data_IF_071503061475
#
_entry.id   IF_071503061475
#
_cell.length_a   1.000
_cell.length_b   1.000
_cell.length_c   1.000
_cell.angle_alpha   90.00
_cell.angle_beta   90.00
_cell.angle_gamma   90.00
#
_symmetry.space_group_name_H-M   'P 1'
#
loop_
_entity.id
_entity.type
_entity.pdbx_description
1 polymer ?
#
# COMPACT_ATOMS: atom_id res chain seq x y z
N UNK A 1 -34.01 33.84 -3.04
CA UNK A 1 -32.85 32.52 -2.37
C UNK A 1 -31.47 33.88 -2.14
N UNK A 2 -31.46 33.05 -0.46
CA UNK A 2 -30.42 33.68 0.06
C UNK A 2 -28.97 33.09 -0.35
N UNK A 3 -28.00 34.04 -0.31
CA UNK A 3 -27.04 33.46 -1.10
C UNK A 3 -26.06 32.15 -0.51
N UNK A 4 -26.20 31.97 0.75
CA UNK A 4 -26.62 30.85 1.40
C UNK A 4 -26.98 29.40 0.49
N UNK A 5 -27.98 29.67 -0.10
CA UNK A 5 -29.15 28.72 -0.28
C UNK A 5 -28.65 28.62 -1.91
N UNK A 6 -28.39 29.35 -2.29
CA UNK A 6 -27.67 29.14 -3.52
C UNK A 6 -26.19 28.38 -3.87
N UNK A 7 -25.58 28.58 -2.48
CA UNK A 7 -23.99 28.04 -2.91
C UNK A 7 -24.42 26.62 -2.57
N UNK A 8 -24.89 26.59 -1.45
CA UNK A 8 -25.92 24.84 -0.98
C UNK A 8 -26.21 24.29 -1.81
N UNK A 9 -27.52 24.72 -2.67
CA UNK A 9 -27.71 24.12 -4.06
C UNK A 9 -26.64 23.76 -5.04
N UNK A 10 -25.93 24.53 -5.42
CA UNK A 10 -24.35 24.88 -6.19
C UNK A 10 -23.94 23.37 -6.04
N UNK A 11 -23.31 23.40 -4.77
CA UNK A 11 -22.38 22.34 -3.99
C UNK A 11 -23.17 21.14 -4.19
N UNK A 12 -24.75 20.80 -3.72
CA UNK A 12 -25.33 19.75 -3.87
C UNK A 12 -25.07 19.13 -5.32
N UNK A 13 -25.32 19.67 -6.22
CA UNK A 13 -25.37 19.19 -7.43
C UNK A 13 -24.36 18.89 -8.38
N UNK A 14 -23.04 19.48 -7.43
CA UNK A 14 -21.66 18.98 -8.10
C UNK A 14 -20.97 17.96 -7.27
N UNK A 15 -20.78 18.57 -5.95
CA UNK A 15 -19.62 17.60 -5.12
C UNK A 15 -20.36 16.74 -4.85
N UNK A 16 -21.78 16.45 -4.71
CA UNK A 16 -22.47 15.23 -3.99
C UNK A 16 -22.35 14.29 -5.33
N UNK A 17 -22.45 14.13 -6.30
CA UNK A 17 -22.23 13.29 -7.43
C UNK A 17 -21.28 13.05 -7.83
N UNK A 18 -20.59 14.03 -7.63
CA UNK A 18 -18.82 13.57 -8.15
C UNK A 18 -18.12 12.80 -6.97
N UNK A 19 -18.28 12.96 -5.63
CA UNK A 19 -18.24 12.19 -4.16
C UNK A 19 -18.85 10.92 -4.20
N UNK A 20 -19.60 10.46 -4.94
CA UNK A 20 -20.58 9.10 -5.02
C UNK A 20 -19.90 8.81 -5.66
N UNK A 21 -19.34 9.40 -7.49
CA UNK A 21 -19.47 8.81 -7.95
C UNK A 21 -17.79 8.04 -7.76
N UNK A 22 -16.94 8.94 -7.01
CA UNK A 22 -15.60 8.59 -6.65
C UNK A 22 -15.31 7.53 -5.62
N UNK A 23 -16.90 7.46 -4.87
CA UNK A 23 -16.74 6.61 -3.24
C UNK A 23 -17.29 5.47 -3.79
N UNK A 24 -18.17 4.83 -5.16
CA UNK A 24 -18.20 3.98 -5.77
C UNK A 24 -17.44 3.19 -6.79
N UNK A 25 -16.35 4.33 -7.34
CA UNK A 25 -15.72 3.73 -8.41
C UNK A 25 -15.09 2.25 -7.84
N UNK A 26 -14.97 1.15 -7.99
CA UNK A 26 -14.61 0.09 -7.96
C UNK A 26 -12.93 -0.23 -7.45
N UNK A 27 -12.11 1.10 -8.42
CA UNK A 27 -10.59 0.56 -8.34
C UNK A 27 -10.30 1.52 -6.88
N UNK A 28 -10.94 2.78 -7.01
CA UNK A 28 -10.54 3.58 -5.51
C UNK A 28 -11.13 3.13 -4.48
N UNK A 29 -12.62 2.35 -4.47
CA UNK A 29 -12.88 1.29 -3.04
C UNK A 29 -12.27 0.48 -3.03
N UNK A 30 -11.15 -0.42 -4.09
CA UNK A 30 -10.35 -1.61 -3.81
C UNK A 30 -9.52 -1.05 -3.07
N UNK A 31 -8.90 -0.22 -3.34
CA UNK A 31 -7.60 0.68 -2.94
C UNK A 31 -7.70 1.45 -1.40
N UNK A 32 -9.02 2.10 -1.00
CA UNK A 32 -9.40 2.51 0.29
C UNK A 32 -9.33 1.19 1.09
N UNK A 33 -10.31 0.36 0.97
CA UNK A 33 -10.39 -0.55 1.80
C UNK A 33 -9.22 -1.45 1.84
N UNK A 34 -8.74 -1.31 1.23
CA UNK A 34 -6.96 -2.08 0.98
C UNK A 34 -6.06 -1.46 2.35
N UNK A 35 -5.96 -0.31 2.52
CA UNK A 35 -5.36 0.66 3.23
C UNK A 35 -6.52 -0.10 4.49
N UNK A 36 -7.31 0.38 4.70
CA UNK A 36 -8.34 0.32 5.98
C UNK A 36 -7.48 -1.23 6.52
N UNK A 37 -8.04 -2.45 5.87
CA UNK A 37 -7.35 -3.53 6.17
C UNK A 37 -6.00 -3.86 6.41
N UNK A 38 -4.87 -2.82 6.24
CA UNK A 38 -3.40 -2.92 6.58
C UNK A 38 -3.62 -2.29 7.87
N UNK A 39 -4.55 -1.18 8.23
CA UNK A 39 -4.37 -0.33 9.11
C UNK A 39 -3.78 -0.47 10.47
N UNK A 40 -4.59 -1.70 11.19
CA UNK A 40 -4.36 -2.34 12.26
C UNK A 40 -3.10 -2.98 12.64
N UNK A 41 -2.40 -3.70 11.35
CA UNK A 41 -1.01 -4.05 11.04
C UNK A 41 0.25 -3.14 11.93
N UNK A 42 0.02 -1.58 11.24
CA UNK A 42 0.89 -0.86 11.29
C UNK A 42 0.82 0.17 12.25
N UNK A 43 -0.52 0.36 12.89
CA UNK A 43 -0.79 1.06 14.22
C UNK A 43 -0.18 -0.40 15.40
N UNK A 44 -0.08 -1.65 15.38
CA UNK A 44 0.38 -2.58 15.60
C UNK A 44 1.79 -2.00 16.25
N UNK A 45 2.65 -2.22 14.91
CA UNK A 45 4.27 -1.62 14.27
C UNK A 45 4.66 -0.54 15.17
N UNK A 46 3.50 0.77 14.97
CA UNK A 46 4.01 1.86 15.23
C UNK A 46 3.58 2.03 17.02
N UNK A 47 2.85 1.60 17.46
CA UNK A 47 2.48 1.20 19.04
C UNK A 47 3.95 0.49 19.93
N UNK A 48 4.17 -0.26 19.04
CA UNK A 48 5.34 -1.48 19.11
C UNK A 48 6.55 -0.32 19.53
N UNK A 49 7.23 0.42 18.07
CA UNK A 49 8.09 0.80 18.02
C UNK A 49 7.96 2.51 19.00
N UNK A 50 6.81 3.00 19.06
CA UNK A 50 6.90 4.04 20.23
C UNK A 50 7.03 3.64 21.55
N UNK A 51 7.03 2.50 22.13
CA UNK A 51 7.14 1.80 23.61
C UNK A 51 8.72 1.75 23.54
N UNK A 52 8.82 1.00 22.26
CA UNK A 52 10.19 0.46 22.18
C UNK A 52 11.54 1.90 22.63
N UNK A 53 11.11 3.02 21.84
CA UNK A 53 11.84 4.84 21.65
C UNK A 53 11.72 4.95 22.95
N UNK A 54 10.27 4.64 23.91
CA UNK A 54 9.97 5.88 24.71
C UNK A 54 10.45 4.89 26.28
N UNK A 55 10.81 3.49 26.62
CA UNK A 55 10.93 3.01 27.66
C UNK A 55 12.34 2.15 27.51
N UNK A 56 12.68 1.96 26.28
CA UNK A 56 13.98 1.06 26.37
C UNK A 56 14.72 2.05 25.47
N UNK A 57 15.09 2.73 25.17
CA UNK A 57 16.03 3.93 24.65
C UNK A 57 16.94 4.17 25.44
N UNK A 58 18.15 3.60 25.69
CA UNK A 58 19.21 3.86 27.13
C UNK A 58 18.93 5.29 27.34
N UNK A 59 18.91 6.37 26.15
CA UNK A 59 19.16 8.07 26.08
C UNK A 59 18.01 8.15 26.62
N UNK A 60 16.87 7.61 26.53
CA UNK A 60 15.14 7.85 26.66
C UNK A 60 15.03 8.20 28.02
N UNK A 61 14.19 9.38 27.92
CA UNK A 61 13.71 10.10 29.66
C UNK A 61 13.23 8.71 30.53
N UNK A 62 12.69 7.94 30.13
CA UNK A 62 12.02 6.72 31.48
C UNK A 62 13.50 6.55 31.25
N UNK A 63 14.03 5.91 30.86
CA UNK A 63 15.30 5.07 30.94
C UNK A 63 16.25 5.56 32.15
N UNK A 64 16.30 7.00 31.85
CA UNK A 64 17.33 7.57 32.67
C UNK A 64 16.41 7.62 33.91
N UNK A 65 15.13 8.23 34.47
CA UNK A 65 14.15 8.42 35.45
C UNK A 65 13.83 7.26 36.31
N UNK A 66 14.35 6.02 35.43
CA UNK A 66 13.73 4.96 36.45
C UNK A 66 14.94 3.86 36.19
N UNK A 67 16.54 4.50 36.05
CA UNK A 67 17.77 3.83 36.78
C UNK A 67 17.88 2.49 35.72
N UNK A 68 16.97 2.79 34.55
CA UNK A 68 16.72 1.00 33.24
C UNK A 68 18.03 0.49 33.35
N UNK A 69 19.00 1.49 32.76
CA UNK A 69 20.67 0.95 32.18
C UNK A 69 21.49 0.55 33.78
N UNK A 70 20.98 0.73 35.40
CA UNK A 70 22.10 0.00 36.19
C UNK A 70 20.81 -1.08 36.49
N UNK A 71 19.97 -1.43 36.21
CA UNK A 71 18.62 -2.55 36.48
C UNK A 71 19.26 -3.51 35.77
N UNK A 72 18.80 -3.12 34.26
CA UNK A 72 19.58 -4.08 32.53
C UNK A 72 20.75 -3.61 32.17
N UNK A 73 21.50 -4.16 32.43
CA UNK A 73 22.63 -3.61 31.70
C UNK A 73 22.84 -4.02 30.36
N UNK A 74 22.13 -4.47 29.96
CA UNK A 74 21.93 -4.69 28.31
C UNK A 74 20.56 -4.73 27.76
N UNK A 75 20.20 -2.71 28.42
CA UNK A 75 18.97 -2.37 27.81
C UNK A 75 18.84 -2.05 26.19
N UNK A 76 20.62 -1.50 25.74
CA UNK A 76 20.49 -1.98 23.81
C UNK A 76 20.05 -3.10 23.38
N UNK A 77 20.36 -3.86 23.74
CA UNK A 77 19.97 -4.98 23.11
C UNK A 77 18.94 -5.67 23.58
N UNK A 78 17.84 -5.52 24.36
CA UNK A 78 16.80 -5.38 24.56
C UNK A 78 15.90 -4.02 23.95
N UNK A 79 16.60 -3.33 23.64
CA UNK A 79 15.55 -2.31 22.74
C UNK A 79 15.61 -3.12 20.66
N UNK A 80 16.73 -3.77 20.86
CA UNK A 80 17.36 -4.07 19.79
C UNK A 80 15.92 -5.61 19.24
N UNK A 81 16.01 -6.25 20.12
CA UNK A 81 14.78 -7.01 19.85
C UNK A 81 13.39 -6.83 18.87
N UNK A 82 13.42 -5.38 19.12
CA UNK A 82 11.61 -4.95 18.56
C UNK A 82 12.08 -4.55 17.49
N UNK A 83 13.42 -4.11 17.13
CA UNK A 83 13.91 -3.68 15.70
C UNK A 83 12.41 -4.40 14.43
N UNK A 84 12.84 -5.82 14.11
CA UNK A 84 12.00 -6.53 13.22
C UNK A 84 10.52 -6.34 13.72
N UNK A 85 9.55 -5.55 13.94
CA UNK A 85 8.40 -4.98 14.08
C UNK A 85 7.97 -4.47 12.76
N UNK A 86 9.44 -3.17 12.92
CA UNK A 86 8.76 -2.22 11.93
C UNK A 86 9.43 -3.25 10.16
N UNK A 87 10.34 -4.47 10.08
CA UNK A 87 10.01 -5.35 9.28
C UNK A 87 8.93 -5.90 8.68
N UNK A 88 7.86 -6.48 9.64
CA UNK A 88 6.82 -7.23 9.82
C UNK A 88 5.60 -6.53 9.62
N UNK A 89 5.83 -5.01 9.28
CA UNK A 89 4.34 -4.36 9.46
C UNK A 89 4.93 -3.18 8.21
N UNK A 90 5.63 -1.98 8.74
CA UNK A 90 5.75 -0.82 7.09
C UNK A 90 6.84 -1.44 6.33
N UNK A 91 7.82 -2.34 6.26
CA UNK A 91 8.36 -2.87 5.17
C UNK A 91 7.88 -3.48 4.12
N UNK A 92 6.77 -4.21 4.59
CA UNK A 92 6.31 -5.05 3.60
C UNK A 92 5.03 -4.54 3.47
N UNK A 93 4.72 -3.01 3.44
CA UNK A 93 3.15 -2.69 3.31
C UNK A 93 3.10 -2.72 1.66
N UNK A 94 3.60 -3.04 0.69
CA UNK A 94 3.54 -2.68 -0.67
C UNK A 94 3.11 -3.89 -0.87
N UNK A 95 3.50 -5.38 -0.64
CA UNK A 95 3.14 -6.62 -0.83
C UNK A 95 2.05 -7.10 -0.21
N UNK A 96 1.42 -6.47 1.26
CA UNK A 96 0.19 -6.27 1.50
C UNK A 96 -1.03 -5.43 0.69
N UNK A 97 -0.73 -4.48 0.12
CA UNK A 97 -1.29 -3.77 -0.62
C UNK A 97 -1.67 -4.48 -1.96
N UNK A 98 -0.73 -4.69 -2.65
CA UNK A 98 -0.73 -5.80 -3.66
C UNK A 98 -1.94 -6.70 -3.54
N UNK A 99 -1.78 -7.86 -2.39
CA UNK A 99 -2.62 -8.37 -2.26
C UNK A 99 -3.89 -7.89 -1.82
N UNK A 100 -4.20 -6.74 -1.52
CA UNK A 100 -5.74 -6.52 -1.02
C UNK A 100 -6.40 -6.11 -1.71
N UNK A 101 -5.62 -5.27 -3.20
CA UNK A 101 -6.26 -4.15 -3.63
C UNK A 101 -6.71 -5.31 -4.76
N UNK A 102 -5.84 -6.30 -4.94
CA UNK A 102 -6.18 -7.05 -6.26
C UNK A 102 -7.29 -8.49 -5.39
N UNK A 103 -7.45 -8.77 -4.44
CA UNK A 103 -8.60 -9.67 -3.73
C UNK A 103 -9.93 -8.47 -3.61
N UNK A 104 -9.72 -7.40 -3.23
CA UNK A 104 -10.65 -6.35 -3.44
C UNK A 104 -11.65 -6.37 -4.51
N UNK A 105 -10.53 -5.95 -5.36
CA UNK A 105 -11.46 -6.29 -7.05
C UNK A 105 -12.27 -7.34 -7.31
N UNK A 106 -11.16 -8.67 -6.68
CA UNK A 106 -12.00 -10.28 -7.35
C UNK A 106 -13.06 -10.11 -6.23
N UNK A 107 -13.35 -9.66 -4.93
CA UNK A 107 -14.91 -9.83 -4.34
C UNK A 107 -15.62 -8.77 -5.08
N UNK A 108 -15.27 -8.03 -5.68
CA UNK A 108 -16.34 -6.78 -6.04
C UNK A 108 -16.62 -7.68 -7.77
N UNK A 109 -15.87 -8.15 -8.28
CA UNK A 109 -15.89 -9.01 -9.66
C UNK A 109 -16.76 -10.66 -9.46
N UNK A 110 -16.90 -10.67 -8.03
CA UNK A 110 -17.22 -12.41 -7.57
C UNK A 110 -16.78 -13.28 -7.75
N UNK A 111 -15.15 -12.93 -8.01
CA UNK A 111 -14.19 -14.29 -8.30
C UNK A 111 -13.27 -14.80 -7.17
N UNK A 112 -12.34 -15.26 -7.50
CA UNK A 112 -11.55 -16.38 -6.25
C UNK A 112 -10.71 -15.33 -6.39
N UNK A 113 -11.35 -14.91 -4.86
CA UNK A 113 -10.07 -13.64 -4.08
C UNK A 113 -8.96 -13.96 -3.57
N UNK A 114 -8.89 -14.76 -2.93
CA UNK A 114 -7.01 -15.17 -2.78
C UNK A 114 -6.27 -15.72 -3.70
N UNK A 115 -7.03 -16.56 -4.65
CA UNK A 115 -5.97 -17.00 -6.12
C UNK A 115 -5.94 -15.55 -6.68
N UNK A 116 -6.53 -14.55 -6.92
CA UNK A 116 -6.63 -13.52 -7.46
C UNK A 116 -4.78 -12.52 -6.84
N UNK A 117 -5.33 -12.06 -5.12
CA UNK A 117 -4.68 -11.51 -4.68
C UNK A 117 -2.87 -12.31 -4.31
N UNK A 118 -2.71 -13.68 -4.57
CA UNK A 118 -1.99 -14.33 -4.69
C UNK A 118 -1.21 -14.11 -5.97
N UNK A 119 -1.88 -14.22 -7.09
CA UNK A 119 -1.56 -13.97 -7.98
C UNK A 119 -1.23 -12.60 -8.36
N UNK A 120 -1.36 -11.51 -7.60
CA UNK A 120 -0.86 -10.12 -7.95
C UNK A 120 0.24 -10.10 -6.97
N UNK A 121 0.43 -11.05 -5.92
CA UNK A 121 2.02 -11.03 -5.62
C UNK A 121 2.96 -11.32 -6.20
N UNK A 122 2.41 -12.12 -7.37
CA UNK A 122 3.17 -12.97 -8.22
C UNK A 122 3.98 -12.06 -9.51
N UNK A 123 3.22 -11.50 -9.66
CA UNK A 123 3.21 -10.62 -10.63
C UNK A 123 4.07 -9.08 -10.71
N UNK A 124 4.03 -8.42 -8.92
CA UNK A 124 4.53 -7.25 -8.48
C UNK A 124 6.25 -8.20 -8.58
N UNK A 125 6.38 -9.14 -8.29
CA UNK A 125 7.67 -10.05 -7.73
C UNK A 125 7.80 -10.45 -9.41
N UNK A 126 7.40 -10.60 -10.72
CA UNK A 126 7.51 -10.60 -11.90
C UNK A 126 8.19 -9.05 -12.45
N UNK A 127 7.80 -8.25 -11.72
CA UNK A 127 8.01 -6.59 -12.49
C UNK A 127 9.09 -6.26 -11.58
N UNK A 128 9.20 -7.03 -9.80
CA UNK A 128 10.24 -6.07 -9.39
C UNK A 128 11.51 -6.15 -9.86
N UNK A 129 12.50 -5.12 -8.94
CA UNK A 129 13.87 -4.08 -9.99
C UNK A 129 14.26 -5.93 -9.44
N UNK A 130 15.69 -6.22 -10.68
CA UNK A 130 16.19 -7.34 -10.99
C UNK A 130 16.93 -7.42 -9.79
N UNK A 131 17.61 -8.56 -9.42
CA UNK A 131 18.22 -9.15 -8.63
C UNK A 131 19.70 -8.81 -9.04
N UNK A 132 20.57 -7.73 -8.09
CA UNK A 132 21.98 -7.75 -8.25
C UNK A 132 22.80 -8.66 -7.35
N UNK A 133 23.66 -9.09 -8.27
CA UNK A 133 24.89 -10.82 -7.88
C UNK A 133 26.01 -10.06 -7.15
N UNK A 134 26.67 -9.80 -5.71
CA UNK A 134 27.77 -9.80 -5.37
C UNK A 134 27.97 -10.78 -4.82
N UNK A 135 29.71 -10.90 -5.10
CA UNK A 135 30.33 -12.10 -4.79
C UNK A 135 29.43 -13.49 -5.02
N UNK A 136 29.04 -13.71 -6.12
CA UNK A 136 28.20 -15.11 -6.56
C UNK A 136 26.80 -15.17 -5.49
N UNK A 137 26.49 -14.32 -4.96
CA UNK A 137 25.72 -13.99 -4.21
C UNK A 137 24.29 -13.35 -4.66
N UNK A 138 23.12 -13.47 -5.28
CA UNK A 138 21.66 -12.73 -5.48
C UNK A 138 21.22 -12.15 -4.29
N UNK A 139 21.16 -10.83 -4.66
CA UNK A 139 20.44 -9.97 -3.70
C UNK A 139 19.07 -9.29 -4.15
N UNK A 140 18.29 -9.11 -3.43
CA UNK A 140 16.96 -8.77 -3.90
C UNK A 140 17.43 -7.10 -3.17
N UNK A 141 16.99 -6.22 -3.48
CA UNK A 141 16.73 -4.55 -2.77
C UNK A 141 15.40 -5.13 -2.01
N UNK A 142 15.05 -4.56 -0.54
CA UNK A 142 13.97 -4.18 -0.18
C UNK A 142 13.27 -2.84 -0.19
N UNK A 143 13.90 -2.16 -1.07
CA UNK A 143 13.42 -0.39 -1.14
C UNK A 143 12.04 -0.62 -1.44
N UNK A 144 11.80 -1.01 -2.43
CA UNK A 144 10.14 -1.19 -2.92
C UNK A 144 9.66 -2.45 -2.24
N UNK A 145 9.51 -3.19 -0.67
CA UNK A 145 8.77 -4.19 -0.62
C UNK A 145 7.68 -3.03 0.72
N UNK A 146 8.44 -2.01 0.70
CA UNK A 146 7.55 -1.15 1.94
C UNK A 146 6.96 0.42 0.99
N UNK A 147 7.06 1.29 1.55
CA UNK A 147 6.28 3.08 0.99
C UNK A 147 6.81 3.31 -0.45
N UNK A 148 8.14 2.72 -0.98
CA UNK A 148 8.36 3.49 -2.43
C UNK A 148 8.03 2.23 -3.54
N UNK A 149 7.57 1.36 -3.02
CA UNK A 149 6.53 0.47 -4.06
C UNK A 149 5.23 0.44 -4.22
N UNK A 150 4.61 1.31 -3.51
CA UNK A 150 3.27 1.32 -3.32
C UNK A 150 2.38 1.37 -4.31
N UNK A 151 3.15 2.43 -5.30
CA UNK A 151 2.45 2.61 -6.41
C UNK A 151 2.33 1.60 -7.48
N UNK A 152 3.46 1.07 -7.52
CA UNK A 152 3.37 0.04 -8.50
C UNK A 152 2.90 -1.25 -8.22
N UNK A 153 3.16 -1.40 -6.42
CA UNK A 153 1.89 -2.33 -5.78
C UNK A 153 0.05 -2.10 -6.43
N UNK A 154 0.07 -0.89 -6.31
CA UNK A 154 -1.56 -0.37 -7.15
C UNK A 154 -1.64 -1.07 -8.43
N UNK A 155 -0.77 -0.42 -8.84
CA UNK A 155 -0.78 -0.77 -10.74
C UNK A 155 -1.12 -2.22 -11.00
N UNK A 156 -0.51 -2.66 -10.55
CA UNK A 156 0.04 -4.05 -10.54
C UNK A 156 -1.26 -5.24 -10.18
N UNK A 157 -1.39 -4.50 -8.33
CA UNK A 157 -2.67 -5.11 -8.57
C UNK A 157 -4.09 -4.86 -9.12
N UNK A 158 -4.55 -3.85 -8.96
CA UNK A 158 -5.55 -3.19 -10.17
C UNK A 158 -5.59 -4.38 -11.53
N UNK A 159 -4.39 -4.22 -12.17
CA UNK A 159 -4.13 -4.78 -13.51
C UNK A 159 -4.40 -6.40 -13.56
N UNK A 160 -3.89 -6.55 -12.80
CA UNK A 160 -3.96 -8.20 -11.98
C UNK A 160 -5.45 -8.37 -11.70
N UNK A 161 -5.96 -7.76 -10.83
CA UNK A 161 -7.74 -7.79 -10.19
C UNK A 161 -8.54 -7.52 -11.50
N UNK A 162 -8.44 -6.85 -12.43
CA UNK A 162 -9.29 -6.72 -13.74
C UNK A 162 -9.06 -7.58 -14.68
N UNK A 163 -7.58 -8.24 -14.82
CA UNK A 163 -7.25 -9.25 -16.00
C UNK A 163 -7.80 -10.57 -15.29
N UNK A 164 -7.44 -10.80 -14.29
CA UNK A 164 -8.28 -11.97 -13.77
C UNK A 164 -9.21 -12.13 -13.61
N UNK A 165 -10.31 -11.02 -13.35
CA UNK A 165 -11.39 -11.78 -12.87
C UNK A 165 -12.36 -11.69 -14.16
N UNK A 166 -11.76 -10.96 -15.08
CA UNK A 166 -12.14 -11.23 -16.51
C UNK A 166 -11.94 -12.82 -17.13
N UNK A 167 -10.51 -13.24 -17.20
CA UNK A 167 -10.48 -14.08 -17.31
C UNK A 167 -11.12 -15.11 -16.62
N UNK A 168 -11.12 -15.10 -15.80
CA UNK A 168 -11.86 -16.26 -14.74
C UNK A 168 -13.40 -16.57 -14.97
N UNK A 169 -13.88 -15.24 -15.21
CA UNK A 169 -15.71 -15.46 -15.83
C UNK A 169 -15.78 -16.42 -17.13
N UNK A 170 -14.55 -16.29 -17.79
CA UNK A 170 -14.88 -17.14 -18.96
C UNK A 170 -14.37 -18.93 -18.66
N UNK A 171 -15.79 -19.60 -18.97
CA UNK A 171 -15.71 -21.24 -19.38
C UNK A 171 -14.89 -21.54 -19.79
N UNK A 172 -14.33 -21.18 -21.05
CA UNK A 172 -13.07 -21.61 -22.02
C UNK A 172 -12.03 -21.88 -21.10
N UNK A 173 -11.77 -20.87 -20.41
CA UNK A 173 -10.39 -20.41 -19.53
C UNK A 173 -10.36 -21.20 -18.39
N UNK A 174 -11.29 -22.07 -17.78
CA UNK A 174 -11.08 -22.64 -16.75
C UNK A 174 -10.95 -24.15 -16.77
N UNK A 175 -10.33 -24.58 -15.85
CA UNK A 175 -10.17 -26.03 -15.87
C UNK A 175 -10.76 -27.13 -14.96
N UNK A 176 -11.75 -27.71 -15.97
CA UNK A 176 -12.77 -29.15 -14.88
C UNK A 176 -12.09 -29.90 -14.30
N UNK A 177 -12.27 -29.58 -13.17
CA UNK A 177 -11.40 -31.38 -12.51
C UNK A 177 -12.80 -32.41 -12.29
N UNK A 178 -12.77 -33.57 -12.54
CA UNK A 178 -12.89 -34.65 -11.58
C UNK A 178 -13.55 -34.44 -10.40
N UNK A 179 -14.89 -34.96 -10.16
CA UNK A 179 -15.12 -34.95 -8.62
C UNK A 179 -14.44 -35.98 -7.68
N UNK A 180 -13.67 -37.01 -8.45
CA UNK A 180 -12.73 -37.94 -7.49
C UNK A 180 -11.46 -36.56 -6.67
N UNK A 181 -11.41 -35.28 -7.30
CA UNK A 181 -10.41 -34.42 -6.92
C UNK A 181 -10.79 -33.77 -5.57
N UNK A 182 -10.04 -33.65 -4.43
CA UNK A 182 -10.08 -32.91 -3.50
C UNK A 182 -10.60 -31.07 -4.13
N UNK A 183 -11.78 -30.66 -2.95
CA UNK A 183 -11.61 -29.47 -3.33
C UNK A 183 -10.69 -27.93 -3.20
N UNK A 184 -9.77 -28.02 -2.34
CA UNK A 184 -8.89 -27.51 -2.30
C UNK A 184 -7.84 -27.28 -3.73
N UNK A 185 -7.84 -28.64 -4.38
CA UNK A 185 -7.11 -28.57 -5.78
C UNK A 185 -7.48 -28.45 -6.87
N UNK A 186 -8.94 -28.68 -6.67
CA UNK A 186 -10.12 -27.93 -7.72
C UNK A 186 -10.09 -26.34 -8.16
N UNK A 187 -10.39 -26.23 -6.74
CA UNK A 187 -10.21 -24.38 -6.68
C UNK A 187 -8.46 -23.85 -7.33
N UNK A 188 -7.47 -24.67 -6.92
CA UNK A 188 -6.63 -24.14 -7.39
C UNK A 188 -6.40 -24.32 -9.22
N UNK A 189 -6.73 -25.04 -9.22
CA UNK A 189 -6.31 -25.47 -11.00
C UNK A 189 -7.38 -24.66 -11.60
N UNK A 190 -8.71 -24.67 -11.70
CA UNK A 190 -9.72 -24.19 -12.07
C UNK A 190 -9.35 -22.60 -12.46
N UNK A 191 -8.54 -22.26 -12.04
CA UNK A 191 -7.73 -20.49 -12.45
C UNK A 191 -6.51 -20.65 -13.35
N UNK A 192 -6.05 -21.61 -13.46
CA UNK A 192 -4.44 -21.85 -13.47
C UNK A 192 -4.13 -21.56 -14.71
N UNK A 193 -5.50 -21.49 -15.96
CA UNK A 193 -4.92 -20.59 -17.49
C UNK A 193 -5.25 -19.19 -16.95
N UNK A 194 -5.99 -18.53 -16.40
CA UNK A 194 -6.02 -17.20 -15.77
C UNK A 194 -4.55 -16.47 -15.52
N UNK A 195 -4.01 -17.74 -14.55
CA UNK A 195 -2.78 -17.00 -13.72
C UNK A 195 -1.66 -17.54 -14.65
N UNK A 196 -1.35 -18.40 -15.33
CA UNK A 196 -0.94 -18.48 -16.34
C UNK A 196 -0.31 -17.42 -17.57
N UNK A 197 -1.60 -16.58 -18.00
CA UNK A 197 -2.21 -15.83 -18.65
C UNK A 197 -1.29 -14.43 -18.06
N UNK A 198 -1.72 -14.09 -16.83
CA UNK A 198 -1.51 -12.47 -16.32
C UNK A 198 0.27 -12.83 -16.18
N UNK A 199 0.93 -14.25 -15.28
CA UNK A 199 2.48 -14.33 -15.06
C UNK A 199 2.99 -13.98 -16.98
N UNK A 200 2.52 -14.60 -17.75
CA UNK A 200 3.06 -13.76 -19.00
C UNK A 200 2.96 -12.52 -19.22
N UNK A 201 1.76 -12.38 -19.18
CA UNK A 201 1.69 -10.66 -19.09
C UNK A 201 2.40 -9.42 -18.63
N UNK A 202 2.53 -10.23 -17.35
CA UNK A 202 4.18 -9.16 -16.14
C UNK A 202 5.17 -9.73 -16.73
N UNK A 203 5.83 -10.66 -17.35
CA UNK A 203 6.60 -11.22 -17.79
C UNK A 203 7.23 -10.53 -19.24
N UNK A 204 6.31 -10.60 -20.07
CA UNK A 204 6.55 -9.31 -21.41
C UNK A 204 6.39 -7.98 -21.19
N UNK A 205 5.85 -7.40 -20.29
CA UNK A 205 5.93 -6.12 -19.83
C UNK A 205 7.28 -6.23 -18.96
N UNK A 206 7.16 -6.60 -18.15
CA UNK A 206 9.11 -6.30 -17.25
C UNK A 206 10.08 -6.34 -18.66
N UNK A 207 10.16 -7.32 -19.53
CA UNK A 207 10.90 -7.09 -20.60
C UNK A 207 10.76 -5.96 -21.22
N UNK A 208 9.46 -5.30 -21.60
CA UNK A 208 9.19 -4.36 -22.62
C UNK A 208 10.00 -3.25 -21.84
N UNK A 209 9.58 -3.17 -20.76
CA UNK A 209 10.17 -1.85 -19.65
C UNK A 209 11.96 -2.11 -19.69
N UNK A 210 12.34 -2.84 -19.44
CA UNK A 210 14.13 -3.03 -19.57
C UNK A 210 14.50 -2.42 -20.24
N UNK A 211 13.64 -2.89 -21.57
CA UNK A 211 14.24 -2.15 -22.65
C UNK A 211 14.43 -0.58 -22.91
N UNK A 212 13.64 -0.05 -21.80
CA UNK A 212 13.88 1.33 -21.76
C UNK A 212 13.93 1.75 -21.07
N UNK A 213 13.91 1.36 -19.26
CA UNK A 213 14.68 1.85 -18.10
C UNK A 213 15.02 0.62 -17.63
N UNK A 214 16.65 0.32 -17.76
CA UNK A 214 17.24 -0.62 -17.27
C UNK A 214 17.06 -0.68 -15.60
N UNK A 215 17.13 0.26 -14.53
CA UNK A 215 16.65 -0.36 -12.97
C UNK A 215 15.31 -0.46 -13.26
N UNK A 216 14.72 -1.16 -14.02
CA UNK A 216 13.08 -1.73 -13.86
C UNK A 216 12.07 -1.15 -13.05
N UNK A 217 10.93 -1.40 -13.61
CA UNK A 217 9.63 -0.58 -13.14
C UNK A 217 9.42 0.16 -12.05
N UNK A 218 9.97 -0.24 -11.05
CA UNK A 218 10.00 0.30 -9.55
C UNK A 218 10.20 1.57 -9.73
N UNK A 219 11.82 1.70 -10.39
CA UNK A 219 12.74 3.18 -9.65
C UNK A 219 12.06 4.00 -11.94
N UNK A 220 11.59 3.14 -12.36
CA UNK A 220 11.06 4.45 -13.43
C UNK A 220 9.35 5.01 -12.88
N UNK A 221 8.94 4.02 -12.38
CA UNK A 221 7.41 4.49 -11.78
C UNK A 221 7.55 5.73 -10.44
N UNK A 222 8.98 5.35 -9.68
CA UNK A 222 9.32 6.01 -8.56
C UNK A 222 9.81 7.42 -9.30
N UNK A 223 10.43 7.29 -9.86
CA UNK A 223 10.84 8.70 -10.25
C UNK A 223 9.74 9.68 -10.96
N UNK A 224 8.78 9.04 -11.90
CA UNK A 224 7.95 9.56 -13.06
C UNK A 224 6.58 10.13 -12.02
N UNK A 225 6.34 9.21 -11.11
CA UNK A 225 4.97 9.14 -10.76
C UNK A 225 5.01 9.66 -9.29
N UNK A 226 6.09 8.78 -8.44
CA UNK A 226 5.83 8.65 -6.84
C UNK A 226 6.48 9.80 -6.36
N UNK A 227 7.66 10.40 -6.93
CA UNK A 227 8.44 11.44 -6.52
C UNK A 227 7.56 12.91 -6.81
N UNK A 228 6.70 12.98 -7.77
CA UNK A 228 6.41 14.14 -8.08
C UNK A 228 4.77 14.33 -7.32
N UNK A 229 4.31 13.07 -6.74
CA UNK A 229 3.47 13.18 -6.11
C UNK A 229 3.59 12.94 -4.30
N UNK A 230 4.81 12.57 -4.37
CA UNK A 230 5.28 12.78 -2.56
C UNK A 230 5.71 14.28 -2.38
N UNK A 231 6.33 15.23 -3.42
CA UNK A 231 6.59 16.28 -3.50
C UNK A 231 4.71 17.25 -3.09
N UNK A 232 4.10 16.87 -3.97
CA UNK A 232 2.73 17.26 -3.35
C UNK A 232 2.17 17.14 -2.07
N UNK A 233 2.69 15.75 -2.01
CA UNK A 233 2.06 15.38 -0.37
C UNK A 233 3.15 16.44 0.76
N UNK A 234 4.19 16.71 0.57
CA UNK A 234 4.79 17.70 1.60
C UNK A 234 4.28 19.15 1.17
N UNK A 235 3.50 19.58 -0.02
CA UNK A 235 3.23 20.73 -0.44
C UNK A 235 2.03 20.81 0.74
N UNK A 236 2.25 22.63 1.54
CA UNK A 236 1.31 22.86 2.41
C UNK A 236 0.36 23.26 1.93
N UNK A 237 -0.07 23.92 0.23
CA UNK A 237 -1.64 24.04 -0.42
C UNK A 237 -1.91 23.05 -0.91
N UNK A 238 -1.38 21.74 -1.24
CA UNK A 238 -1.81 20.35 -1.48
C UNK A 238 -2.76 19.95 -0.01
N UNK A 239 -2.08 20.35 1.35
CA UNK A 239 -2.82 19.78 2.68
C UNK A 239 -3.95 20.36 2.47
N UNK A 240 -4.02 21.89 2.46
CA UNK A 240 -4.93 22.26 2.31
C UNK A 240 -5.99 22.39 1.80
N UNK A 241 -5.63 22.15 0.28
CA UNK A 241 -6.94 22.00 -0.79
C UNK A 241 -7.64 20.58 -0.28
N UNK A 242 -6.92 19.68 -0.11
CA UNK A 242 -7.76 17.75 0.06
C UNK A 242 -7.93 18.04 1.35
N UNK A 243 -7.70 18.87 2.61
CA UNK A 243 -7.76 19.32 3.58
C UNK A 243 -9.65 19.71 3.52
N UNK A 244 -9.27 21.18 2.90
CA UNK A 244 -10.56 22.21 2.45
C UNK A 244 -12.11 20.95 1.78
N UNK A 245 -11.52 20.00 0.47
CA UNK A 245 -12.28 19.38 -0.04
C UNK A 245 -12.87 18.04 1.38
N UNK A 246 -12.06 17.51 2.08
CA UNK A 246 -12.27 16.66 3.37
C UNK A 246 -14.00 17.32 3.95
N UNK A 247 -13.00 18.26 4.41
CA UNK A 247 -14.35 19.55 5.10
C UNK A 247 -15.60 19.82 4.45
N UNK A 248 -15.40 19.93 3.32
CA UNK A 248 -16.35 20.33 2.28
C UNK A 248 -17.62 19.47 2.24
N UNK A 249 -17.48 18.24 2.24
CA UNK A 249 -17.78 16.98 1.74
C UNK A 249 -18.63 16.58 3.21
N UNK A 250 -17.87 16.71 4.47
CA UNK A 250 -18.45 16.91 5.25
C UNK A 250 -19.43 17.48 5.65
N UNK A 251 -19.60 18.71 5.49
CA UNK A 251 -20.79 19.84 5.90
C UNK A 251 -21.64 19.46 4.84
N UNK A 252 -22.00 18.59 4.06
CA UNK A 252 -22.86 17.80 2.78
C UNK A 252 -23.29 16.30 3.76
N UNK A 253 -22.92 16.34 4.58
CA UNK A 253 -23.38 15.08 5.24
C UNK A 253 -22.31 13.73 4.52
N UNK A 254 -21.44 13.94 3.73
CA UNK A 254 -20.80 13.10 3.15
C UNK A 254 -19.79 12.90 4.04
N UNK A 255 -19.12 11.11 4.20
CA UNK A 255 -17.61 11.34 4.66
C UNK A 255 -16.39 11.87 4.36
N UNK A 256 -16.46 12.85 4.47
CA UNK A 256 -14.89 13.56 3.06
C UNK A 256 -13.50 12.56 3.56
N UNK A 257 -13.19 12.36 5.01
CA UNK A 257 -11.89 11.55 4.79
C UNK A 257 -11.99 10.39 4.39
N UNK A 258 -13.07 9.49 4.27
CA UNK A 258 -13.19 8.31 4.09
C UNK A 258 -13.29 8.29 2.29
N UNK A 259 -14.65 9.41 1.59
CA UNK A 259 -14.16 9.36 0.54
C UNK A 259 -12.71 9.89 -0.68
N UNK A 260 -12.34 10.80 0.23
CA UNK A 260 -10.68 10.98 -0.19
C UNK A 260 -9.94 10.49 -0.01
N UNK A 261 -10.05 9.29 0.79
CA UNK A 261 -9.00 8.66 1.45
C UNK A 261 -8.23 7.93 -0.01
N UNK A 262 -8.61 7.32 -0.72
CA UNK A 262 -7.56 6.80 -1.71
C UNK A 262 -6.84 7.97 -2.43
N UNK A 263 -6.92 8.83 -2.80
CA UNK A 263 -6.36 10.16 -2.89
C UNK A 263 -5.53 10.47 -2.14
N UNK A 264 -5.58 10.52 -0.77
CA UNK A 264 -5.07 10.77 0.39
C UNK A 264 -3.88 10.22 0.64
N UNK A 265 -4.68 8.51 0.63
CA UNK A 265 -3.18 7.66 1.36
C UNK A 265 -2.47 7.43 -0.21
N UNK A 266 -3.02 7.42 -1.35
CA UNK A 266 -1.68 6.94 -2.52
C UNK A 266 -0.34 8.39 -2.07
N UNK A 267 -1.22 9.91 -2.04
CA UNK A 267 -0.05 11.13 -1.44
C UNK A 267 0.69 11.12 -0.57
N UNK A 268 -0.05 10.75 0.48
CA UNK A 268 0.26 11.12 1.78
C UNK A 268 1.33 9.84 2.36
N UNK A 269 1.06 8.59 2.03
CA UNK A 269 1.14 7.00 2.84
C UNK A 269 2.99 7.11 2.92
N UNK A 270 3.50 7.44 1.81
CA UNK A 270 4.63 7.01 1.38
C UNK A 270 5.58 8.40 2.42
N UNK A 271 5.54 9.42 2.69
CA UNK A 271 6.17 10.37 3.25
C UNK A 271 5.78 10.49 4.86
N UNK A 272 4.52 9.99 5.17
CA UNK A 272 4.23 9.34 6.60
C UNK A 272 5.17 8.00 7.00
N UNK A 273 5.29 7.10 6.49
CA UNK A 273 6.46 5.92 6.43
C UNK A 273 7.39 6.20 6.07
N UNK A 274 8.00 6.92 5.59
CA UNK A 274 9.16 7.88 5.76
C UNK A 274 9.39 8.41 6.75
N UNK A 275 9.17 9.30 7.28
CA UNK A 275 8.69 10.19 8.59
C UNK A 275 9.06 8.92 9.70
N UNK A 276 8.02 8.26 9.64
CA UNK A 276 7.80 6.57 10.72
C UNK A 276 9.47 6.04 10.74
N UNK A 277 9.49 5.67 9.36
CA UNK A 277 10.84 4.99 9.22
C UNK A 277 12.60 6.15 9.79
N UNK A 278 12.39 6.93 9.74
CA UNK A 278 13.15 8.05 10.27
C UNK A 278 13.06 8.40 11.54
N UNK A 279 12.18 8.01 12.57
CA UNK A 279 12.22 7.82 14.47
C UNK A 279 12.64 6.58 14.11
N UNK A 280 12.13 5.83 13.43
CA UNK A 280 12.63 4.30 13.71
C UNK A 280 14.16 4.43 13.53
N UNK A 281 14.92 5.00 13.13
CA UNK A 281 15.99 4.65 12.82
C UNK A 281 16.98 5.63 13.96
N UNK A 282 16.58 6.71 14.20
CA UNK A 282 16.81 7.85 14.63
C UNK A 282 16.72 8.27 16.49
N UNK A 283 15.38 7.52 16.48
CA UNK A 283 14.88 7.42 17.67
C UNK A 283 14.11 9.25 18.36
N UNK A 284 13.77 9.51 17.69
CA UNK A 284 13.52 11.14 17.40
C UNK A 284 12.26 11.62 16.51
N UNK A 285 11.23 12.60 16.87
CA UNK A 285 10.87 13.07 15.63
C UNK A 285 11.51 14.25 14.90
N UNK A 286 11.95 14.39 15.88
CA UNK A 286 13.37 15.76 15.45
C UNK A 286 13.87 16.31 14.13
N UNK A 287 13.39 16.74 13.09
CA UNK A 287 13.60 16.63 11.60
C UNK A 287 12.78 15.76 10.65
N UNK A 288 11.50 16.13 11.04
CA UNK A 288 10.61 16.39 10.28
C UNK A 288 9.75 16.95 9.98
N UNK A 289 8.77 17.52 8.83
CA UNK A 289 8.95 16.09 7.72
C UNK A 289 10.07 15.85 7.26
N UNK A 290 10.77 14.42 7.12
CA UNK A 290 11.42 13.62 6.11
C UNK A 290 11.00 12.97 5.00
N UNK A 291 12.25 13.43 4.06
CA UNK A 291 13.13 14.60 3.82
C UNK A 291 12.67 15.75 3.62
N UNK A 292 13.39 16.59 4.52
CA UNK A 292 13.40 18.26 4.41
C UNK A 292 13.31 19.51 2.81
#
# INVERSE_FOLDING_TARGET
>A
MSIMTKFEHGMERVLVPVANKLNSQRHIAAIRDAFILVFPLIMAGSIITLINFAVLSPDGFIAKILFLGKIFPNLADAQAIFSPVMQGSTNIMAILIVFLVARNLAIFFKQDDLLCGLTAIGAFFIVYTPYTVVDDVSYMTIKFLGAQGLFVAIIVAIITGEVFSRLARSPRLMIKMPEQVPPAVARSFKVLIPVIIITILFTVINYLITLVAPEGLNDLVYTVIQAPLKDMGTNVFSVIIIGLVSNLLWVLGIHGPNTVAAIRDTIFTEPNLDNLSYVAQHGSAWGAPYPA
#
